data_IF_602446533852
#
_entry.id   IF_602446533852
#
_cell.length_a   1.000
_cell.length_b   1.000
_cell.length_c   1.000
_cell.angle_alpha   90.00
_cell.angle_beta   90.00
_cell.angle_gamma   90.00
#
_symmetry.space_group_name_H-M   'P 1'
#
loop_
_entity.id
_entity.type
_entity.pdbx_description
1 polymer ?
#
# COMPACT_ATOMS: atom_id res chain seq x y z
N UNK A 1 34.95 8.66 0.07
CA UNK A 1 34.57 8.20 -1.61
C UNK A 1 34.68 6.85 -1.84
N UNK A 2 33.79 6.39 -1.68
CA UNK A 2 33.55 5.19 -2.58
C UNK A 2 31.81 5.04 -3.07
N UNK A 3 31.87 5.43 -4.12
CA UNK A 3 30.37 5.18 -5.01
C UNK A 3 30.19 3.81 -4.78
N UNK A 4 28.97 3.90 -4.94
CA UNK A 4 28.30 2.80 -5.45
C UNK A 4 27.33 2.82 -6.59
N UNK A 5 27.73 2.06 -7.83
CA UNK A 5 27.16 2.18 -9.11
C UNK A 5 25.96 1.74 -9.29
N UNK A 6 24.96 3.04 -10.13
CA UNK A 6 23.64 2.63 -9.61
C UNK A 6 23.63 1.63 -10.55
N UNK A 7 23.02 0.28 -10.50
CA UNK A 7 22.09 -0.60 -11.63
C UNK A 7 21.32 0.08 -12.53
N UNK A 8 21.50 0.42 -13.35
CA UNK A 8 20.35 1.19 -14.61
C UNK A 8 19.51 -0.23 -14.91
N UNK A 9 18.25 -0.24 -14.49
CA UNK A 9 17.02 -0.95 -14.94
C UNK A 9 16.57 -1.33 -16.92
N UNK A 10 16.72 -2.23 -16.43
CA UNK A 10 16.84 -3.02 -18.18
C UNK A 10 14.90 -2.30 -18.68
N UNK A 11 15.09 -1.89 -19.47
CA UNK A 11 14.07 -1.62 -20.40
C UNK A 11 13.24 -2.78 -20.86
N UNK A 12 12.54 -2.82 -20.38
CA UNK A 12 11.40 -4.76 -21.37
C UNK A 12 10.91 -4.09 -22.61
N UNK A 13 11.72 -4.24 -23.19
CA UNK A 13 11.29 -4.83 -25.09
C UNK A 13 10.34 -6.18 -25.12
N UNK A 14 9.90 -5.66 -26.28
CA UNK A 14 8.45 -6.87 -27.01
C UNK A 14 9.17 -8.01 -27.04
N UNK A 15 9.38 -9.56 -27.17
CA UNK A 15 9.68 -10.68 -27.70
C UNK A 15 9.06 -11.18 -28.77
N UNK A 16 9.40 -11.66 -29.47
CA UNK A 16 8.44 -12.66 -30.39
C UNK A 16 7.94 -13.87 -30.62
N UNK A 17 7.63 -14.63 -30.56
CA UNK A 17 6.39 -16.32 -30.11
C UNK A 17 7.72 -17.29 -30.29
N UNK A 18 7.44 -18.09 -29.08
CA UNK A 18 7.70 -19.10 -29.19
C UNK A 18 8.87 -19.65 -28.47
N UNK A 19 8.59 -20.26 -27.54
CA UNK A 19 8.85 -21.62 -26.87
C UNK A 19 8.62 -21.27 -25.21
N UNK A 20 8.09 -22.83 -24.41
CA UNK A 20 7.69 -22.99 -23.25
C UNK A 20 8.88 -22.93 -22.19
N UNK A 21 7.99 -21.46 -21.16
CA UNK A 21 8.41 -21.66 -20.00
C UNK A 21 9.25 -21.77 -18.97
N UNK A 22 10.15 -20.71 -18.45
CA UNK A 22 10.91 -20.87 -17.48
C UNK A 22 9.68 -19.24 -17.04
N UNK A 23 9.58 -19.12 -15.43
CA UNK A 23 9.05 -17.97 -15.27
C UNK A 23 9.72 -16.50 -15.88
N UNK A 24 8.46 -16.40 -16.65
CA UNK A 24 8.45 -14.68 -17.43
C UNK A 24 8.45 -14.28 -16.24
N UNK A 25 9.53 -12.95 -16.14
CA UNK A 25 9.41 -12.01 -14.86
C UNK A 25 7.64 -11.21 -15.44
N UNK A 26 6.90 -11.55 -14.48
CA UNK A 26 5.28 -10.91 -15.45
C UNK A 26 5.44 -9.33 -14.35
N UNK A 27 5.80 -8.48 -15.31
CA UNK A 27 5.86 -7.08 -15.22
C UNK A 27 4.61 -6.61 -15.27
N UNK A 28 3.74 -6.68 -13.93
CA UNK A 28 2.86 -5.87 -13.78
C UNK A 28 2.67 -4.39 -13.53
N UNK A 29 3.44 -4.01 -14.25
CA UNK A 29 3.95 -2.25 -14.22
C UNK A 29 2.62 -1.83 -15.02
N UNK A 30 1.76 -2.24 -15.61
CA UNK A 30 0.76 -1.21 -16.45
C UNK A 30 -0.68 -2.30 -16.21
N UNK A 31 -0.93 -3.10 -15.49
CA UNK A 31 -1.68 -4.26 -15.48
C UNK A 31 -3.17 -3.12 -15.15
N UNK A 32 -3.59 -2.32 -15.07
CA UNK A 32 -4.88 -1.40 -14.98
C UNK A 32 -4.79 -0.98 -16.55
N UNK A 33 -4.00 -0.70 -17.46
CA UNK A 33 -4.09 -0.55 -18.72
C UNK A 33 -4.34 -1.85 -19.57
N UNK A 34 -4.30 -2.82 -18.86
CA UNK A 34 -4.11 -4.23 -19.43
C UNK A 34 -5.26 -4.58 -19.03
N UNK A 35 -6.14 -4.51 -18.29
CA UNK A 35 -7.68 -5.00 -17.89
C UNK A 35 -8.09 -4.99 -19.35
N UNK A 36 -9.45 -5.83 -19.96
CA UNK A 36 -10.34 -6.13 -20.85
C UNK A 36 -11.39 -4.58 -21.05
N UNK A 37 -11.37 -3.93 -21.78
CA UNK A 37 -12.44 -3.10 -21.61
C UNK A 37 -13.44 -2.94 -21.21
N UNK A 38 -14.15 -3.68 -20.98
CA UNK A 38 -16.05 -3.67 -20.18
C UNK A 38 -15.38 -3.92 -18.82
N UNK A 39 -14.09 -3.80 -18.37
CA UNK A 39 -13.74 -3.69 -16.69
C UNK A 39 -13.24 -2.19 -16.51
N UNK A 40 -12.86 -1.46 -18.30
CA UNK A 40 -12.47 0.03 -17.64
C UNK A 40 -13.69 0.93 -17.26
N UNK A 41 -15.30 0.42 -17.58
CA UNK A 41 -16.23 1.03 -17.01
C UNK A 41 -16.45 0.57 -15.44
N UNK A 42 -15.74 -0.41 -14.53
CA UNK A 42 -16.31 -0.93 -13.81
C UNK A 42 -15.89 -0.23 -12.69
N UNK A 43 -16.72 0.12 -11.17
CA UNK A 43 -16.21 1.05 -10.06
C UNK A 43 -15.04 0.76 -9.90
N UNK A 44 -13.61 1.46 -9.68
CA UNK A 44 -12.90 1.25 -8.78
C UNK A 44 -13.04 0.31 -7.24
N UNK A 45 -14.10 0.55 -7.01
CA UNK A 45 -14.19 -0.14 -5.61
C UNK A 45 -15.05 -1.41 -5.80
N UNK A 46 -14.97 -2.10 -6.89
CA UNK A 46 -15.43 -2.90 -7.38
C UNK A 46 -14.48 -4.10 -8.13
N UNK A 47 -13.14 -3.30 -7.91
CA UNK A 47 -12.50 -3.88 -8.79
C UNK A 47 -11.15 -4.63 -7.60
N UNK A 48 -10.59 -5.95 -8.05
CA UNK A 48 -9.47 -5.88 -7.22
C UNK A 48 -8.46 -5.11 -7.34
N UNK A 49 -7.39 -5.09 -5.90
CA UNK A 49 -6.31 -3.69 -5.90
C UNK A 49 -5.22 -3.99 -5.77
N UNK A 50 -4.21 -4.78 -5.46
CA UNK A 50 -3.11 -5.23 -4.60
C UNK A 50 -2.17 -3.72 -4.01
N UNK A 51 -2.43 -4.31 -2.25
CA UNK A 51 -1.97 -2.70 -1.69
C UNK A 51 -0.70 -3.77 -0.76
N UNK A 52 0.09 -2.59 -0.20
CA UNK A 52 1.10 -2.99 0.58
C UNK A 52 0.76 -2.52 1.61
N UNK A 53 1.12 -2.96 3.06
CA UNK A 53 0.81 -2.39 4.52
C UNK A 53 1.98 -1.43 5.01
N UNK A 54 1.67 -0.24 5.56
CA UNK A 54 3.26 0.50 6.41
C UNK A 54 4.34 0.30 5.21
N UNK A 55 3.73 0.65 4.10
CA UNK A 55 4.36 0.21 2.68
C UNK A 55 5.83 0.72 2.52
N UNK A 56 5.87 1.84 3.33
CA UNK A 56 6.98 2.59 3.12
C UNK A 56 8.41 1.96 4.37
N UNK A 57 8.50 0.98 5.21
CA UNK A 57 8.97 0.01 5.55
C UNK A 57 10.12 -0.17 4.95
N UNK A 58 10.39 -0.26 3.89
CA UNK A 58 11.49 -1.19 2.95
C UNK A 58 12.64 -0.08 3.61
N UNK A 59 12.65 1.62 3.88
CA UNK A 59 14.12 2.07 4.41
C UNK A 59 13.98 2.40 5.47
N UNK A 60 14.70 1.51 6.71
CA UNK A 60 14.96 2.27 8.12
C UNK A 60 15.88 1.85 8.75
N UNK A 61 16.40 3.19 9.31
CA UNK A 61 18.12 3.46 9.17
C UNK A 61 18.23 2.92 11.00
N UNK A 62 19.18 2.36 11.60
CA UNK A 62 19.25 2.03 12.91
C UNK A 62 20.01 2.66 13.30
N UNK A 63 20.15 4.12 12.48
CA UNK A 63 20.82 5.50 13.35
C UNK A 63 19.00 6.34 13.38
N UNK A 64 18.03 6.50 12.81
CA UNK A 64 17.15 7.15 12.81
C UNK A 64 16.64 7.58 14.36
N UNK A 65 15.97 8.23 14.71
CA UNK A 65 15.34 8.31 15.82
C UNK A 65 14.18 7.44 16.04
N UNK A 66 13.84 6.59 16.98
CA UNK A 66 12.50 6.05 17.46
C UNK A 66 11.38 6.92 17.16
N UNK A 67 10.30 6.18 16.19
CA UNK A 67 9.42 6.76 16.11
C UNK A 67 8.60 7.21 17.05
N UNK A 68 7.18 8.10 17.23
CA UNK A 68 6.35 8.79 18.26
C UNK A 68 5.24 7.56 18.64
N UNK A 69 5.01 6.81 17.53
CA UNK A 69 4.35 5.45 17.57
C UNK A 69 4.71 4.57 18.49
N UNK A 70 5.76 4.61 19.08
CA UNK A 70 6.54 3.36 20.20
C UNK A 70 6.32 3.98 21.27
N UNK A 71 5.98 2.65 22.23
CA UNK A 71 5.47 3.20 23.50
C UNK A 71 6.62 3.43 24.14
N UNK A 72 6.67 4.92 25.70
CA UNK A 72 7.76 5.34 26.19
C UNK A 72 8.78 4.36 26.63
N UNK A 73 8.36 3.23 27.14
CA UNK A 73 9.22 1.97 27.18
C UNK A 73 10.13 1.54 26.57
N UNK A 74 9.20 1.65 25.01
CA UNK A 74 10.59 1.01 23.67
C UNK A 74 11.47 2.57 23.75
N UNK A 75 10.88 3.39 23.71
CA UNK A 75 11.60 4.78 23.24
C UNK A 75 12.96 5.02 24.53
N UNK A 76 12.69 4.16 25.54
CA UNK A 76 13.46 4.44 26.77
C UNK A 76 14.86 3.26 26.24
N UNK A 77 14.18 1.85 26.24
CA UNK A 77 15.12 0.83 26.04
C UNK A 77 16.15 0.75 24.52
N UNK A 78 15.54 1.83 24.00
CA UNK A 78 15.98 1.82 22.65
C UNK A 78 17.48 3.20 21.98
N UNK A 79 17.99 3.12 23.38
CA UNK A 79 18.84 3.55 23.39
C UNK A 79 20.17 2.52 23.57
N UNK A 80 19.68 1.65 23.57
CA UNK A 80 20.85 0.01 23.67
C UNK A 80 20.64 -0.02 22.00
N UNK A 81 21.84 -0.08 21.04
CA UNK A 81 22.39 -0.45 20.24
C UNK A 81 21.35 -1.85 19.66
N UNK A 82 21.62 -2.88 20.52
CA UNK A 82 20.81 -4.27 20.27
C UNK A 82 19.50 -4.47 20.41
N UNK A 83 18.74 -3.29 21.32
CA UNK A 83 17.43 -2.90 20.82
C UNK A 83 16.81 -2.69 19.65
N UNK A 84 17.64 -1.67 19.50
CA UNK A 84 17.34 -0.79 18.41
C UNK A 84 17.49 -1.34 16.63
N UNK A 85 18.01 -2.72 17.11
CA UNK A 85 18.39 -3.37 15.87
C UNK A 85 17.26 -4.58 15.68
N UNK A 86 16.98 -5.14 17.05
CA UNK A 86 15.41 -6.01 16.80
C UNK A 86 14.38 -5.00 16.67
N UNK A 87 14.33 -4.04 16.89
CA UNK A 87 13.33 -2.98 16.59
C UNK A 87 12.87 -2.88 14.89
N UNK A 88 14.10 -3.04 14.24
CA UNK A 88 14.75 -2.35 12.73
C UNK A 88 13.84 -4.12 12.01
N UNK A 89 13.88 -4.81 12.68
CA UNK A 89 14.21 -6.14 11.96
C UNK A 89 12.06 -6.94 12.43
N UNK A 90 11.97 -6.32 13.36
CA UNK A 90 10.34 -6.14 13.46
C UNK A 90 9.48 -4.76 13.01
N UNK A 91 10.20 -3.70 12.33
CA UNK A 91 9.13 -2.97 12.14
C UNK A 91 9.61 -2.85 10.62
N UNK A 92 10.11 -3.77 10.08
CA UNK A 92 10.34 -3.97 8.58
C UNK A 92 9.28 -4.50 7.84
N UNK A 93 8.53 -4.34 7.32
CA UNK A 93 6.99 -4.89 6.50
C UNK A 93 7.18 -4.79 5.09
N UNK A 94 8.39 -4.33 4.61
CA UNK A 94 8.58 -4.51 3.00
C UNK A 94 10.08 -4.66 2.56
N UNK A 95 9.70 -5.39 1.81
CA UNK A 95 11.59 -4.83 1.07
C UNK A 95 11.67 -4.22 0.03
N UNK A 96 10.90 -4.20 -0.94
CA UNK A 96 10.88 -2.68 -2.26
C UNK A 96 10.58 -1.59 -2.14
N UNK A 97 10.92 -0.54 -2.25
CA UNK A 97 10.99 0.63 -2.74
C UNK A 97 9.53 1.30 -3.21
N UNK A 98 8.80 2.07 -3.14
CA UNK A 98 7.94 2.64 -3.52
C UNK A 98 7.77 1.97 -5.02
N UNK A 99 9.12 2.32 -6.04
CA UNK A 99 8.86 2.22 -7.06
C UNK A 99 8.85 0.61 -7.79
N UNK A 100 9.61 -0.09 -6.75
CA UNK A 100 9.55 -1.36 -7.26
C UNK A 100 8.44 -2.28 -6.57
N UNK A 101 7.43 -1.56 -6.00
CA UNK A 101 6.29 -1.53 -5.54
C UNK A 101 5.32 -1.61 -6.43
N UNK A 102 5.59 -0.63 -7.28
CA UNK A 102 4.26 -0.09 -8.10
C UNK A 102 4.82 -1.28 -9.19
N UNK A 103 6.28 -1.43 -9.95
CA UNK A 103 6.32 -2.23 -11.24
C UNK A 103 6.20 -3.89 -11.10
N UNK A 104 6.20 -4.12 -9.22
CA UNK A 104 5.51 -5.19 -9.12
C UNK A 104 3.90 -5.60 -9.40
N UNK A 105 3.04 -4.18 -9.44
CA UNK A 105 1.69 -4.04 -9.78
C UNK A 105 0.88 -3.57 -8.12
N UNK A 106 1.35 -3.23 -7.63
CA UNK A 106 1.01 -2.42 -6.50
C UNK A 106 0.36 -1.27 -6.59
N UNK A 107 -1.02 -1.08 -6.12
CA UNK A 107 -1.67 0.81 -6.30
C UNK A 107 -2.08 0.84 -5.23
N UNK A 108 -2.61 0.31 -3.80
CA UNK A 108 -2.84 1.07 -2.57
C UNK A 108 -0.96 1.29 -1.89
N UNK A 109 -0.98 1.77 -1.20
CA UNK A 109 -0.09 2.53 -0.03
C UNK A 109 -0.59 3.24 0.99
N UNK A 110 -0.61 1.90 2.26
CA UNK A 110 -0.70 2.70 3.65
C UNK A 110 0.24 3.43 4.15
N UNK A 111 -0.19 4.44 4.41
CA UNK A 111 1.08 5.42 4.51
C UNK A 111 1.18 6.19 6.20
N UNK A 112 1.90 6.19 7.19
CA UNK A 112 2.05 6.47 8.28
C UNK A 112 3.81 7.89 8.31
N UNK A 113 3.22 9.12 8.84
CA UNK A 113 3.75 10.18 8.60
C UNK A 113 4.00 10.90 10.32
N UNK A 114 4.98 11.37 10.35
CA UNK A 114 5.64 12.27 11.15
C UNK A 114 6.44 13.36 11.40
N UNK A 115 6.48 14.77 11.90
CA UNK A 115 7.24 15.72 11.91
C UNK A 115 8.32 15.02 13.00
N UNK A 116 9.59 15.13 12.58
CA UNK A 116 10.92 14.81 12.73
C UNK A 116 11.26 15.74 14.49
N UNK A 117 11.62 15.25 15.58
CA UNK A 117 11.96 16.17 17.20
C UNK A 117 14.06 16.42 16.35
N UNK A 118 13.33 18.00 16.56
CA UNK A 118 14.77 19.13 16.24
C UNK A 118 15.04 19.05 14.80
N UNK A 119 13.48 19.03 14.14
CA UNK A 119 13.66 18.84 12.43
C UNK A 119 13.26 20.40 12.37
N UNK A 120 14.11 21.45 11.82
CA UNK A 120 13.49 23.18 11.80
C UNK A 120 13.06 23.59 10.43
N UNK A 121 12.85 22.24 9.67
CA UNK A 121 12.40 23.21 8.61
C UNK A 121 10.86 22.55 8.03
N UNK A 122 10.17 22.17 9.42
CA UNK A 122 9.08 21.56 9.23
C UNK A 122 8.63 20.32 8.12
N UNK A 123 9.80 19.77 7.72
CA UNK A 123 10.18 18.42 6.70
C UNK A 123 9.27 16.91 7.37
N UNK A 124 8.73 16.16 6.36
CA UNK A 124 7.45 15.27 7.72
C UNK A 124 8.36 13.74 6.95
N UNK A 125 8.47 13.36 7.60
CA UNK A 125 9.24 11.62 6.92
C UNK A 125 7.85 10.62 7.27
N UNK A 126 8.20 9.62 6.75
CA UNK A 126 7.32 8.18 6.69
C UNK A 126 7.96 7.82 8.08
N UNK A 127 7.00 7.12 9.08
CA UNK A 127 7.43 6.36 9.96
C UNK A 127 6.91 5.06 10.49
N UNK A 128 7.41 3.95 10.83
CA UNK A 128 6.98 2.88 11.48
C UNK A 128 8.06 2.53 12.57
N UNK A 129 7.48 3.04 13.37
CA UNK A 129 8.71 2.34 14.66
C UNK A 129 9.86 3.02 14.70
N UNK A 130 10.59 3.79 13.67
CA UNK A 130 11.57 4.13 13.32
C UNK A 130 11.48 5.05 12.29
N UNK A 131 11.67 6.59 12.12
CA UNK A 131 11.73 7.43 11.15
C UNK A 131 12.63 6.83 9.60
N UNK A 132 11.76 7.07 8.66
CA UNK A 132 12.33 6.57 7.37
C UNK A 132 12.56 7.85 6.44
N UNK A 133 12.57 8.05 5.10
CA UNK A 133 12.60 8.47 4.35
C UNK A 133 11.82 9.67 4.22
N UNK A 134 12.18 10.93 3.97
CA UNK A 134 11.13 12.17 3.61
C UNK A 134 9.78 11.65 2.56
N UNK A 135 9.05 11.89 3.42
CA UNK A 135 7.57 12.19 2.17
C UNK A 135 7.68 12.46 0.63
N UNK A 136 8.21 13.67 1.23
CA UNK A 136 8.41 14.51 -1.16
C UNK A 136 9.41 13.23 -1.78
N UNK A 137 10.48 12.48 -1.02
CA UNK A 137 11.40 11.61 -1.82
C UNK A 137 10.81 10.56 -2.64
N UNK A 138 9.37 9.89 -1.33
CA UNK A 138 8.99 8.89 -1.63
C UNK A 138 7.36 9.33 -3.03
N UNK A 139 6.85 10.28 -2.55
CA UNK A 139 6.16 11.43 -4.05
C UNK A 139 6.41 11.18 -4.90
N UNK A 140 7.82 11.92 -4.98
CA UNK A 140 8.75 11.72 -6.01
C UNK A 140 8.99 10.04 -6.77
N UNK A 141 8.98 9.40 -6.16
CA UNK A 141 9.33 8.14 -6.87
C UNK A 141 8.37 7.82 -7.70
N UNK A 142 7.00 7.53 -6.66
CA UNK A 142 5.19 7.90 -7.42
C UNK A 142 4.91 8.18 -8.50
N UNK A 143 5.74 9.84 -8.67
CA UNK A 143 5.01 10.57 -9.25
C UNK A 143 5.93 10.30 -11.08
N UNK A 144 7.04 9.87 -10.56
CA UNK A 144 8.09 9.33 -11.45
C UNK A 144 7.83 8.09 -12.40
N UNK A 145 7.44 6.62 -11.35
CA UNK A 145 6.37 6.35 -12.02
C UNK A 145 4.79 6.36 -12.95
N UNK A 146 4.29 7.37 -12.38
CA UNK A 146 2.78 7.64 -12.96
C UNK A 146 3.33 8.34 -14.17
N UNK A 147 4.25 9.02 -14.51
CA UNK A 147 4.38 9.99 -15.91
C UNK A 147 5.08 8.92 -16.75
N UNK A 148 5.67 7.22 -16.32
CA UNK A 148 5.89 6.96 -17.32
C UNK A 148 4.84 5.49 -17.43
N UNK A 149 3.58 5.56 -17.20
CA UNK A 149 2.62 5.01 -16.81
C UNK A 149 1.32 5.19 -16.98
N UNK A 150 1.10 6.01 -17.77
CA UNK A 150 -0.56 6.96 -17.66
C UNK A 150 -1.71 6.95 -17.28
N UNK A 151 -1.91 5.74 -17.34
CA UNK A 151 -2.86 4.78 -16.97
C UNK A 151 -3.26 3.74 -15.69
N UNK A 152 -2.15 4.08 -15.35
CA UNK A 152 -1.83 3.69 -13.94
C UNK A 152 -2.71 4.90 -12.81
N UNK A 153 -3.59 3.92 -11.90
CA UNK A 153 -4.12 4.69 -10.51
C UNK A 153 -3.85 4.28 -9.40
N UNK A 154 -2.63 5.16 -8.66
CA UNK A 154 -2.41 4.50 -7.09
C UNK A 154 -3.24 5.51 -6.12
N UNK A 155 -3.58 5.16 -5.21
CA UNK A 155 -4.30 4.84 -3.78
C UNK A 155 -2.82 5.22 -2.93
N UNK A 156 -3.20 6.57 -2.52
CA UNK A 156 -2.27 6.53 -0.97
C UNK A 156 -2.92 7.24 -0.02
N UNK A 157 -3.01 6.38 1.00
CA UNK A 157 -3.72 6.21 2.53
C UNK A 157 -2.83 7.04 3.30
N UNK A 158 -2.96 8.60 3.71
CA UNK A 158 -2.41 9.44 4.85
C UNK A 158 -3.03 9.05 6.14
N UNK A 159 -2.65 7.31 6.69
CA UNK A 159 -3.87 6.92 7.13
C UNK A 159 -3.26 7.39 9.43
N UNK A 160 -2.21 7.22 9.19
CA UNK A 160 -1.46 7.85 10.72
C UNK A 160 -0.80 9.38 10.90
N UNK A 161 -1.16 10.10 11.18
CA UNK A 161 -0.31 11.40 11.31
C UNK A 161 -0.16 11.40 12.70
N UNK A 162 1.41 11.33 13.24
CA UNK A 162 2.16 11.80 14.36
C UNK A 162 2.85 12.81 14.44
N UNK A 163 2.56 13.89 15.65
CA UNK A 163 3.38 14.68 16.38
C UNK A 163 3.67 16.31 14.99
N UNK A 164 2.57 16.09 14.60
CA UNK A 164 2.01 17.07 13.60
C UNK A 164 1.15 18.45 14.01
N UNK A 165 1.56 19.46 13.52
CA UNK A 165 0.30 20.85 13.98
C UNK A 165 -0.25 21.21 12.60
N UNK A 166 -0.96 21.65 12.47
CA UNK A 166 -1.65 22.39 11.45
C UNK A 166 -0.57 23.25 10.20
N UNK A 167 0.44 23.44 10.62
CA UNK A 167 2.01 24.17 10.19
C UNK A 167 2.55 22.90 8.88
N UNK A 168 2.52 21.82 9.95
CA UNK A 168 3.06 20.45 8.97
C UNK A 168 2.07 19.74 8.45
N UNK A 169 0.60 20.07 8.50
CA UNK A 169 -0.13 19.48 7.68
C UNK A 169 -0.40 20.10 6.50
N UNK A 170 -0.43 21.33 6.56
CA UNK A 170 0.09 22.73 5.69
C UNK A 170 0.80 22.67 4.63
N UNK A 171 1.82 22.20 5.20
CA UNK A 171 3.05 21.65 4.38
C UNK A 171 3.12 20.13 3.35
N UNK A 172 2.62 19.31 4.42
CA UNK A 172 2.36 18.56 3.63
C UNK A 172 1.13 18.07 2.23
N UNK A 173 0.37 18.97 2.60
CA UNK A 173 -0.65 19.08 1.74
C UNK A 173 -0.21 19.68 0.15
N UNK A 174 0.92 20.70 0.61
CA UNK A 174 1.62 21.49 -0.01
C UNK A 174 2.55 20.47 -1.06
N UNK A 175 3.18 19.98 -0.42
CA UNK A 175 4.29 18.91 -1.26
C UNK A 175 3.15 17.78 -1.91
N UNK A 176 2.02 17.35 -1.63
CA UNK A 176 1.02 16.66 -2.47
C UNK A 176 1.07 17.08 -3.53
N UNK A 177 0.58 18.32 -3.74
CA UNK A 177 0.08 19.49 -4.73
C UNK A 177 1.32 19.74 -5.68
N UNK A 178 2.20 19.53 -4.97
CA UNK A 178 3.48 20.30 -6.15
C UNK A 178 4.20 19.17 -6.89
N UNK A 179 4.20 17.84 -5.94
CA UNK A 179 4.39 17.05 -6.86
C UNK A 179 3.47 16.35 -8.25
N UNK A 180 1.91 15.87 -7.43
CA UNK A 180 0.98 15.54 -8.44
C UNK A 180 0.66 16.24 -9.19
N UNK A 181 0.14 17.90 -9.09
CA UNK A 181 -0.29 18.52 -9.71
C UNK A 181 -2.13 18.21 -10.04
N UNK A 182 -1.75 17.95 -11.35
CA UNK A 182 -2.97 17.45 -12.27
C UNK A 182 -3.75 16.17 -12.42
N UNK A 183 -2.73 15.27 -11.77
CA UNK A 183 -2.93 13.63 -11.55
C UNK A 183 -3.53 14.00 -10.77
N UNK A 184 -3.79 14.84 -9.71
CA UNK A 184 -4.74 14.68 -8.47
C UNK A 184 -5.98 14.51 -8.67
N UNK A 185 -7.01 13.39 -7.98
CA UNK A 185 -8.34 13.07 -8.41
C UNK A 185 -8.93 14.11 -7.36
N UNK A 186 -9.80 14.83 -7.71
CA UNK A 186 -11.16 15.23 -7.12
C UNK A 186 -11.72 14.55 -6.27
N UNK A 187 -12.01 14.73 -5.22
CA UNK A 187 -13.01 13.97 -4.15
C UNK A 187 -14.67 13.71 -4.85
N UNK A 188 -15.80 12.57 -5.01
CA UNK A 188 -16.17 13.01 -5.55
C UNK A 188 -17.17 11.33 -5.28
N UNK A 189 -18.38 11.21 -6.16
CA UNK A 189 -18.44 10.08 -5.17
C UNK A 189 -18.04 8.67 -5.71
N UNK A 190 -18.10 7.55 -5.11
CA UNK A 190 -16.82 6.37 -4.96
C UNK A 190 -17.18 5.52 -6.12
N UNK A 191 -18.45 5.19 -6.93
CA UNK A 191 -19.37 4.58 -7.50
C UNK A 191 -19.43 5.10 -9.20
N UNK A 192 -19.16 6.29 -9.00
CA UNK A 192 -18.81 7.52 -10.29
C UNK A 192 -17.21 7.30 -11.13
N UNK A 193 -16.03 6.48 -10.09
CA UNK A 193 -14.94 6.44 -10.54
C UNK A 193 -14.81 5.27 -11.10
N UNK A 194 -14.36 5.29 -12.31
CA UNK A 194 -14.16 4.29 -13.24
C UNK A 194 -12.63 5.15 -13.40
N UNK A 195 -11.44 3.50 -14.54
CA UNK A 195 -11.03 3.39 -15.05
C UNK A 195 -10.80 4.67 -15.90
N UNK A 196 -11.74 4.34 -16.80
CA UNK A 196 -12.28 5.06 -17.98
C UNK A 196 -12.52 6.57 -17.71
N UNK A 197 -13.12 7.20 -16.85
CA UNK A 197 -13.37 8.60 -16.03
C UNK A 197 -11.62 9.20 -15.59
N UNK A 198 -11.20 8.45 -15.02
CA UNK A 198 -9.68 8.90 -14.76
C UNK A 198 -9.09 8.83 -15.49
N UNK A 199 -8.98 8.18 -16.48
CA UNK A 199 -8.00 8.47 -17.85
C UNK A 199 -8.31 9.74 -18.45
N UNK A 200 -9.97 9.82 -18.90
CA UNK A 200 -10.22 10.81 -19.66
C UNK A 200 -10.06 11.99 -18.87
N UNK A 201 -10.06 12.18 -17.72
CA UNK A 201 -9.32 13.41 -17.14
C UNK A 201 -7.98 13.42 -16.68
N UNK A 202 -7.29 12.53 -17.09
CA UNK A 202 -5.78 12.45 -16.48
C UNK A 202 -5.41 12.07 -15.02
N UNK A 203 -6.45 12.03 -14.56
CA UNK A 203 -6.15 11.49 -13.42
C UNK A 203 -5.59 10.19 -12.91
N UNK A 204 -4.26 10.64 -11.76
CA UNK A 204 -4.04 9.15 -11.58
C UNK A 204 -3.44 8.96 -10.19
N UNK A 205 -3.87 9.90 -8.87
CA UNK A 205 -3.76 9.44 -8.03
C UNK A 205 -5.09 9.97 -7.14
N UNK A 206 -5.44 9.43 -5.85
CA UNK A 206 -6.70 9.52 -4.85
C UNK A 206 -5.90 9.97 -3.80
N UNK A 207 -5.57 10.40 -3.31
CA UNK A 207 -5.50 10.92 -1.47
C UNK A 207 -6.29 11.04 -0.67
N UNK A 208 -6.02 9.64 0.29
CA UNK A 208 -7.15 9.61 1.85
C UNK A 208 -6.43 10.45 2.88
N UNK A 209 -6.95 11.07 3.59
CA UNK A 209 -6.31 11.49 4.52
C UNK A 209 -7.02 11.55 6.10
N UNK A 210 -6.99 11.07 6.96
CA UNK A 210 -7.17 10.81 8.25
C UNK A 210 -7.33 11.88 9.17
N UNK A 211 -7.27 13.01 8.50
CA UNK A 211 -7.14 14.46 9.05
C UNK A 211 -8.30 15.07 8.82
N UNK A 212 -8.72 16.35 9.51
CA UNK A 212 -10.28 17.16 8.76
C UNK A 212 -10.01 18.03 7.62
N UNK A 213 -8.37 18.27 7.22
CA UNK A 213 -7.81 18.95 6.39
C UNK A 213 -8.37 18.86 4.92
N UNK A 214 -9.17 17.27 4.85
CA UNK A 214 -9.66 16.94 3.93
C UNK A 214 -11.43 18.01 3.42
N UNK A 215 -11.71 18.57 4.44
CA UNK A 215 -12.63 19.73 3.91
C UNK A 215 -12.45 21.14 3.39
N UNK A 216 -11.00 21.14 3.83
CA UNK A 216 -10.35 22.59 3.01
C UNK A 216 -9.68 22.19 1.79
N UNK A 217 -9.57 21.17 1.27
CA UNK A 217 -8.88 20.51 0.11
C UNK A 217 -9.70 19.32 -1.08
N UNK A 218 -10.27 19.95 -1.50
CA UNK A 218 -11.08 19.40 -2.51
C UNK A 218 -10.66 18.13 -3.60
N UNK A 219 -9.49 17.49 -3.11
CA UNK A 219 -8.75 16.79 -4.01
C UNK A 219 -8.01 15.57 -2.86
N UNK A 220 -8.57 15.66 -1.35
CA UNK A 220 -8.39 15.28 -0.16
C UNK A 220 -9.50 14.28 -0.06
N UNK A 221 -9.38 13.38 0.00
CA UNK A 221 -10.54 12.24 0.45
C UNK A 221 -10.62 11.73 1.98
N UNK A 222 -11.80 12.07 2.42
CA UNK A 222 -11.76 11.49 3.91
C UNK A 222 -11.95 10.23 4.09
N UNK A 223 -10.59 9.92 5.10
CA UNK A 223 -10.29 8.48 5.31
C UNK A 223 -11.40 7.43 5.65
N UNK A 224 -12.68 8.00 6.06
CA UNK A 224 -13.87 6.82 6.03
C UNK A 224 -14.14 6.78 4.73
N UNK A 225 -13.88 6.98 3.91
CA UNK A 225 -14.11 6.53 2.39
C UNK A 225 -13.29 5.39 1.85
N UNK A 226 -12.03 5.12 2.36
CA UNK A 226 -11.51 4.00 2.64
C UNK A 226 -10.95 3.19 3.98
N UNK A 227 -12.29 2.53 4.56
CA UNK A 227 -11.80 1.48 6.00
C UNK A 227 -10.94 0.61 5.86
N UNK A 228 -10.48 0.54 6.40
CA UNK A 228 -9.03 -0.74 6.66
C UNK A 228 -8.94 -1.20 8.18
N UNK A 229 -9.79 -1.93 8.43
CA UNK A 229 -10.07 -2.42 9.64
C UNK A 229 -9.09 -3.08 10.17
N UNK A 230 -9.09 -3.73 11.56
CA UNK A 230 -7.37 -4.23 11.80
C UNK A 230 -7.53 -5.43 12.54
N UNK A 231 -7.16 -6.76 11.73
CA UNK A 231 -7.46 -7.91 12.78
C UNK A 231 -6.83 -7.71 14.57
N UNK A 232 -5.14 -7.20 14.44
CA UNK A 232 -4.49 -6.98 15.64
C UNK A 232 -4.43 -8.38 16.15
N UNK A 233 -3.98 -9.11 15.37
CA UNK A 233 -3.70 -10.63 15.75
C UNK A 233 -2.36 -11.68 15.54
N UNK A 234 -2.13 -12.47 15.78
CA UNK A 234 -1.12 -13.09 15.72
C UNK A 234 -1.25 -14.31 15.05
N UNK A 235 -2.50 -14.80 15.03
CA UNK A 235 -3.36 -16.11 14.42
C UNK A 235 -3.96 -15.62 13.40
N UNK A 236 -3.28 -16.59 12.30
CA UNK A 236 -4.19 -16.73 11.06
C UNK A 236 -5.31 -16.87 10.92
N UNK A 237 -5.57 -18.02 11.75
CA UNK A 237 -7.41 -18.07 12.13
C UNK A 237 -8.26 -17.74 12.16
N UNK A 238 -7.59 -16.49 13.15
CA UNK A 238 -8.66 -15.17 13.84
C UNK A 238 -8.72 -14.36 12.65
N UNK A 239 -7.34 -14.19 11.91
CA UNK A 239 -7.11 -13.03 11.06
C UNK A 239 -8.08 -13.32 9.79
N UNK A 240 -7.99 -15.03 9.69
CA UNK A 240 -9.24 -14.98 7.83
C UNK A 240 -10.79 -14.62 8.40
N UNK A 241 -11.01 -15.27 9.83
CA UNK A 241 -12.54 -14.74 10.60
C UNK A 241 -12.55 -13.77 10.25
N UNK A 242 -11.84 -12.39 10.88
CA UNK A 242 -12.02 -11.29 10.72
C UNK A 242 -12.02 -10.54 9.09
N UNK A 243 -11.30 -11.12 8.19
CA UNK A 243 -11.26 -10.71 6.83
C UNK A 243 -12.81 -11.18 6.66
N UNK A 244 -13.33 -12.51 6.59
CA UNK A 244 -14.78 -12.61 6.38
C UNK A 244 -15.69 -11.99 6.60
N UNK A 245 -15.61 -11.83 8.07
CA UNK A 245 -16.51 -10.82 8.76
C UNK A 245 -16.56 -9.36 8.00
N UNK A 246 -15.40 -8.70 8.37
CA UNK A 246 -15.42 -7.83 7.91
C UNK A 246 -15.68 -7.32 6.41
N UNK A 247 -15.46 -7.96 5.69
CA UNK A 247 -15.84 -8.55 4.13
C UNK A 247 -17.52 -8.47 4.51
N UNK A 248 -17.98 -8.79 4.96
CA UNK A 248 -19.83 -9.38 4.79
C UNK A 248 -20.70 -8.49 5.58
N UNK A 249 -19.81 -7.25 6.34
CA UNK A 249 -20.28 -6.14 6.93
C UNK A 249 -19.76 -5.15 6.10
N UNK A 250 -19.04 -4.75 5.23
CA UNK A 250 -18.48 -3.88 4.33
C UNK A 250 -19.82 -3.21 3.47
N UNK A 251 -20.02 -1.85 3.72
CA UNK A 251 -20.82 -1.01 3.15
C UNK A 251 -20.86 -1.37 1.42
N UNK A 252 -21.68 -1.77 0.81
CA UNK A 252 -22.31 -1.88 -0.69
C UNK A 252 -21.59 -0.76 -1.50
N UNK A 253 -21.59 0.53 -1.05
CA UNK A 253 -21.65 1.68 -1.99
C UNK A 253 -21.26 2.90 -0.77
N UNK A 254 -20.63 3.70 -1.61
CA UNK A 254 -20.16 5.08 -0.57
C UNK A 254 -18.64 4.93 0.26
N UNK A 255 -18.28 3.86 -0.17
CA UNK A 255 -16.65 3.79 0.53
C UNK A 255 -15.91 3.05 -0.63
N UNK A 256 -14.73 2.63 -0.90
CA UNK A 256 -13.68 1.60 -0.71
C UNK A 256 -13.58 0.57 0.06
N UNK A 257 -12.96 -0.58 0.09
CA UNK A 257 -12.74 -1.34 1.45
C UNK A 257 -11.55 -2.06 1.17
N UNK A 258 -10.51 -2.24 2.43
CA UNK A 258 -9.22 -2.49 2.48
C UNK A 258 -9.40 -3.52 3.16
N UNK A 259 -9.07 -5.03 2.75
CA UNK A 259 -9.33 -6.29 3.57
C UNK A 259 -7.26 -5.98 4.18
N UNK A 260 -7.14 -5.93 4.96
CA UNK A 260 -5.49 -5.99 5.73
C UNK A 260 -4.90 -7.81 6.28
N UNK A 261 -4.57 -8.38 5.01
CA UNK A 261 -4.53 -9.69 5.18
C UNK A 261 -2.78 -9.97 5.74
N UNK A 262 -3.00 -9.17 6.96
CA UNK A 262 -1.33 -8.85 8.02
C UNK A 262 -1.84 -9.52 9.18
N UNK A 263 -0.78 -10.28 9.85
CA UNK A 263 -0.09 -10.62 11.56
C UNK A 263 0.39 -9.83 11.80
N UNK A 264 -0.24 -9.47 13.22
CA UNK A 264 0.90 -8.30 13.90
C UNK A 264 1.08 -8.58 15.35
N UNK A 265 2.67 -8.85 15.53
CA UNK A 265 3.84 -8.95 16.45
C UNK A 265 2.74 -8.62 17.60
N UNK A 266 2.38 -9.21 18.98
CA UNK A 266 2.26 -9.19 20.10
C UNK A 266 4.00 -8.84 20.69
N UNK A 267 4.10 -8.00 21.63
CA UNK A 267 5.09 -7.10 22.44
C UNK A 267 5.77 -8.60 22.82
N UNK A 268 5.10 -9.73 23.64
CA UNK A 268 5.12 -10.94 23.81
C UNK A 268 6.17 -11.57 23.62
N UNK A 269 5.65 -11.78 21.85
CA UNK A 269 6.23 -12.29 20.94
C UNK A 269 7.46 -11.71 20.14
N UNK A 270 7.98 -10.76 20.25
CA UNK A 270 8.70 -9.27 20.36
C UNK A 270 9.97 -9.80 21.52
N UNK A 271 9.31 -9.87 22.68
CA UNK A 271 10.42 -10.16 24.02
C UNK A 271 10.59 -11.07 24.07
N UNK A 272 9.99 -12.28 23.39
CA UNK A 272 10.48 -13.98 23.52
C UNK A 272 11.89 -13.65 22.65
N UNK A 273 12.48 -13.38 21.80
CA UNK A 273 13.71 -12.82 20.71
C UNK A 273 13.79 -13.76 19.98
N UNK A 274 12.53 -14.13 19.14
CA UNK A 274 12.26 -14.99 17.73
C UNK A 274 13.41 -13.67 16.99
N UNK A 275 14.98 -14.29 16.53
CA UNK A 275 15.91 -13.91 16.25
C UNK A 275 15.64 -13.71 14.59
N UNK A 276 14.21 -13.87 14.28
CA UNK A 276 13.52 -14.11 12.83
C UNK A 276 13.11 -12.98 12.43
N UNK A 277 12.96 -12.12 13.24
CA UNK A 277 12.33 -11.12 12.62
C UNK A 277 10.90 -11.01 11.84
N UNK A 278 9.77 -9.92 11.81
CA UNK A 278 8.34 -10.56 11.47
C UNK A 278 8.46 -11.08 10.02
N UNK A 279 9.39 -11.19 9.10
CA UNK A 279 9.25 -11.64 8.04
C UNK A 279 9.44 -12.84 8.01
N UNK A 280 10.47 -13.64 8.73
CA UNK A 280 10.34 -15.34 9.08
C UNK A 280 9.75 -15.95 10.50
N UNK A 281 8.82 -14.85 11.32
CA UNK A 281 8.44 -15.81 12.33
C UNK A 281 6.60 -15.53 11.76
N UNK A 282 6.86 -14.75 11.10
CA UNK A 282 4.80 -14.28 11.00
C UNK A 282 4.37 -14.88 9.72
N UNK A 283 5.27 -13.93 8.72
CA UNK A 283 4.82 -13.56 7.07
C UNK A 283 5.05 -15.08 6.50
N UNK A 284 6.60 -15.28 6.37
CA UNK A 284 6.54 -17.17 5.54
C UNK A 284 5.86 -18.32 6.21
N UNK A 285 5.42 -18.05 7.11
CA UNK A 285 4.94 -18.98 7.38
C UNK A 285 3.74 -19.44 6.86
N UNK A 286 2.69 -18.27 7.42
CA UNK A 286 1.20 -17.94 7.07
C UNK A 286 0.94 -17.09 5.87
N UNK A 287 1.67 -17.03 5.19
CA UNK A 287 1.21 -16.70 3.31
C UNK A 287 1.08 -17.60 2.81
N UNK A 288 1.40 -18.54 2.68
CA UNK A 288 0.49 -19.58 1.99
C UNK A 288 -1.21 -20.13 2.18
N UNK A 289 -1.64 -19.55 3.61
CA UNK A 289 -3.09 -20.08 3.85
C UNK A 289 -3.57 -18.81 3.64
N UNK A 290 -3.06 -17.62 3.87
CA UNK A 290 -3.76 -15.99 3.29
C UNK A 290 -3.63 -15.98 1.88
N UNK A 291 -2.69 -16.61 1.22
CA UNK A 291 -2.47 -16.61 -0.66
C UNK A 291 -4.09 -17.55 -0.99
N UNK A 292 -3.99 -18.83 -0.30
CA UNK A 292 -5.12 -19.65 -0.50
C UNK A 292 -6.60 -18.79 -0.02
N UNK A 293 -6.98 -18.10 0.98
CA UNK A 293 -7.59 -17.62 1.00
C UNK A 293 -8.11 -16.48 0.23
N UNK A 294 -6.71 -15.90 -0.45
CA UNK A 294 -7.27 -14.68 -1.40
C UNK A 294 -7.50 -15.27 -2.77
N UNK A 295 -7.34 -16.54 -3.42
CA UNK A 295 -7.82 -17.24 -4.65
C UNK A 295 -8.84 -17.27 -4.39
N UNK A 296 -9.98 -17.47 -3.21
CA UNK A 296 -11.14 -18.33 -3.26
C UNK A 296 -11.77 -16.79 -2.99
N UNK A 297 -10.69 -15.36 -2.64
CA UNK A 297 -12.44 -14.19 -3.08
C UNK A 297 -12.74 -14.16 -4.56
N UNK A 298 -13.90 -12.94 -4.60
CA UNK A 298 -14.30 -12.26 -6.43
C UNK A 298 -14.50 -10.96 -5.83
N UNK A 299 -13.90 -10.25 -6.40
CA UNK A 299 -14.50 -8.74 -6.62
C UNK A 299 -15.73 -7.87 -7.15
N UNK A 300 -15.97 -7.04 -6.53
CA UNK A 300 -17.66 -6.68 -6.87
C UNK A 300 -17.91 -5.82 -5.56
N UNK A 301 -19.21 -5.28 -6.12
CA UNK A 301 -19.79 -4.53 -4.97
C UNK A 301 -20.05 -5.26 -4.01
N UNK A 302 -20.57 -6.65 -3.63
CA UNK A 302 -19.91 -6.96 -2.03
C UNK A 302 -18.53 -8.36 -2.22
N UNK A 303 -17.90 -7.83 -2.71
CA UNK A 303 -16.75 -8.49 -3.14
C UNK A 303 -15.37 -8.06 -2.31
N UNK A 304 -14.18 -8.43 -2.60
CA UNK A 304 -12.85 -7.97 -2.20
C UNK A 304 -13.08 -6.58 -3.09
N UNK A 305 -12.29 -5.86 -2.63
CA UNK A 305 -11.56 -3.88 -3.37
C UNK A 305 -10.11 -4.21 -3.41
N UNK A 306 -9.77 -3.96 -1.67
CA UNK A 306 -8.26 -3.57 -1.61
C UNK A 306 -7.97 -4.65 -1.02
N UNK A 307 -6.65 -5.16 -1.05
CA UNK A 307 -6.08 -6.29 -0.72
C UNK A 307 -4.44 -6.37 -0.15
N UNK A 308 -4.51 -5.99 0.71
CA UNK A 308 -3.29 -5.29 1.77
C UNK A 308 -1.97 -6.63 2.07
N UNK A 309 -1.24 -6.98 2.07
CA UNK A 309 -0.13 -7.91 2.60
C UNK A 309 1.78 -7.11 3.26
N UNK A 310 2.25 -8.06 3.82
CA UNK A 310 3.47 -7.95 4.24
C UNK A 310 4.28 -8.32 3.34
N UNK A 311 5.67 -7.68 2.72
CA UNK A 311 6.55 -8.27 1.90
C UNK A 311 5.54 -8.53 0.74
N UNK A 312 5.22 -7.71 0.05
CA UNK A 312 4.68 -8.19 -1.06
C UNK A 312 5.52 -8.90 -2.17
N UNK A 313 6.93 -8.84 -2.26
CA UNK A 313 7.75 -9.40 -2.63
C UNK A 313 7.96 -11.05 -2.62
N UNK A 314 7.19 -11.62 -1.38
CA UNK A 314 7.80 -12.92 -1.42
C UNK A 314 7.39 -13.84 -1.88
N UNK A 315 6.17 -13.69 -2.33
CA UNK A 315 5.63 -14.42 -3.63
C UNK A 315 4.41 -13.54 -4.75
N UNK A 316 3.69 -14.39 -5.32
CA UNK A 316 3.17 -13.42 -6.72
C UNK A 316 1.70 -13.17 -6.04
N UNK A 317 1.84 -12.21 -4.46
CA UNK A 317 0.90 -11.33 -4.43
C UNK A 317 -0.11 -10.62 -4.96
N UNK A 318 0.74 -9.91 -6.01
CA UNK A 318 0.50 -8.69 -6.60
C UNK A 318 -0.62 -9.83 -7.92
N UNK A 319 -0.06 -10.44 -8.27
CA UNK A 319 -0.51 -11.55 -9.36
C UNK A 319 -1.78 -12.49 -9.29
N UNK A 320 -1.75 -12.82 -8.10
CA UNK A 320 -3.11 -13.49 -7.42
C UNK A 320 -4.15 -12.20 -7.38
N UNK A 321 -3.88 -11.37 -6.56
CA UNK A 321 -5.04 -9.79 -6.63
C UNK A 321 -5.67 -9.21 -8.07
N UNK A 322 -4.64 -9.12 -8.52
CA UNK A 322 -4.84 -8.67 -10.36
C UNK A 322 -5.68 -9.88 -10.67
N UNK A 323 -5.26 -11.31 -10.81
CA UNK A 323 -5.91 -12.09 -11.82
C UNK A 323 -7.59 -12.48 -10.82
N UNK A 324 -7.92 -11.92 -9.69
CA UNK A 324 -8.81 -11.69 -8.94
C UNK A 324 -9.99 -10.95 -10.16
N UNK A 325 -9.79 -9.91 -11.08
CA UNK A 325 -10.57 -9.40 -12.18
C UNK A 325 -10.97 -9.95 -13.13
N UNK A 326 -10.41 -11.06 -13.42
CA UNK A 326 -10.91 -11.90 -14.64
C UNK A 326 -12.04 -12.79 -13.95
N UNK A 327 -12.57 -12.87 -12.89
CA UNK A 327 -13.55 -13.35 -12.57
C UNK A 327 -15.27 -12.53 -12.69
N UNK A 328 -14.46 -11.10 -12.56
CA UNK A 328 -16.27 -10.14 -13.27
C UNK A 328 -16.25 -10.51 -14.74
N UNK A 329 -15.38 -10.87 -15.52
CA UNK A 329 -15.79 -11.04 -16.39
C UNK A 329 -17.15 -12.44 -17.05
N UNK A 330 -17.06 -13.27 -15.80
CA UNK A 330 -17.91 -14.43 -15.82
C UNK A 330 -19.60 -14.27 -15.58
N UNK A 331 -19.70 -13.31 -14.42
CA UNK A 331 -20.95 -12.79 -14.40
C UNK A 331 -21.67 -12.51 -15.51
N UNK A 332 -20.86 -11.76 -16.44
CA UNK A 332 -21.50 -10.96 -17.75
C UNK A 332 -22.09 -11.84 -18.71
N UNK A 333 -21.26 -13.23 -19.27
CA UNK A 333 -21.78 -14.31 -19.47
C UNK A 333 -22.94 -15.22 -18.58
N UNK A 334 -23.34 -14.88 -17.74
CA UNK A 334 -24.39 -15.67 -17.09
C UNK A 334 -25.50 -15.08 -17.00
N UNK A 335 -25.18 -13.28 -16.98
CA UNK A 335 -26.30 -12.93 -17.04
C UNK A 335 -27.11 -11.98 -18.42
N UNK A 336 -26.02 -13.30 -19.57
CA UNK A 336 -26.87 -12.71 -21.01
C UNK A 336 -27.54 -13.95 -21.20
N UNK A 337 -26.87 -15.23 -20.20
CA UNK A 337 -28.14 -16.26 -20.62
C UNK A 337 -29.06 -16.29 -19.84
#
# INVERSE_FOLDING_TARGET
MLGRKLRMGTICSPIPSGTKTSSSDVCNADWMASLPPHLHNVPLSNLAIPGSHDSFSYWVDEKSPVGPDQTPAIMRLARISLVKKLMKKWSVTQNLTFREQLEAGIRYFDLRVSSKPGDTDQEIYFIHGLFGIKVWDGLMEIDSFLTQHPREIVFLDFNHFYAMDEAHHKHLVHRIQEVFGSKLCLACNVESLTLQILWEKRFQVLIFYHCPFYKQYPFLWPGKKIPAPWANTTSVRKLILFLETTLSERAPRGAFHVSQAILTPRAKTIARGLVGGLKNTLVHRNLPVILDWVKTKKPGTMGVNIITSDFVDLVDFATTVIELNDLLQEDRALAKC
#
